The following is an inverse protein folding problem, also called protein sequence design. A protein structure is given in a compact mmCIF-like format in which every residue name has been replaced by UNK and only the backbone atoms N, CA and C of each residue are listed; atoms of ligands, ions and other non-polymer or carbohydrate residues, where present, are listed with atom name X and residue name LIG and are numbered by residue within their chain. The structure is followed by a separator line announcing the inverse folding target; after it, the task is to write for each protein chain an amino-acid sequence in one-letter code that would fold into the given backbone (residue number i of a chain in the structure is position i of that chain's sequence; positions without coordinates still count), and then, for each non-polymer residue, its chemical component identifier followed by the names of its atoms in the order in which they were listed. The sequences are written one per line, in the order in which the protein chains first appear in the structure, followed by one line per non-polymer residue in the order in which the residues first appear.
data_IF_241595779346
#
_entry.id   IF_241595779346
#
_cell.length_a   1.000
_cell.length_b   1.000
_cell.length_c   1.000
_cell.angle_alpha   90.00
_cell.angle_beta   90.00
_cell.angle_gamma   90.00
#
_symmetry.space_group_name_H-M   'P 1'
#
loop_
_entity.id
_entity.type
_entity.pdbx_description
1 polymer ?
#
# COMPACT_ATOMS: atom_id res chain seq x y z
N UNK A 1 -57.16 22.22 -30.08
CA UNK A 1 -55.81 21.93 -30.97
C UNK A 1 -54.96 21.57 -29.88
N UNK A 2 -54.56 20.24 -29.60
CA UNK A 2 -53.24 19.43 -28.64
C UNK A 2 -51.98 19.63 -29.67
N UNK A 3 -51.21 19.04 -28.53
CA UNK A 3 -49.71 17.84 -29.33
C UNK A 3 -48.89 18.03 -27.71
N UNK A 4 -48.37 17.25 -27.22
CA UNK A 4 -47.05 16.12 -27.44
C UNK A 4 -46.02 16.46 -27.01
N UNK A 5 -45.67 15.98 -26.28
CA UNK A 5 -45.41 14.79 -25.99
C UNK A 5 -43.80 14.58 -24.91
N UNK A 6 -43.81 13.17 -23.96
CA UNK A 6 -42.39 12.51 -23.74
C UNK A 6 -41.63 12.96 -22.21
N UNK A 7 -42.06 12.31 -21.28
CA UNK A 7 -41.29 11.01 -21.00
C UNK A 7 -40.01 11.28 -21.15
N UNK A 8 -39.18 11.30 -20.25
CA UNK A 8 -38.10 10.76 -19.90
C UNK A 8 -37.49 10.42 -18.50
N UNK A 9 -37.95 9.12 -17.83
CA UNK A 9 -37.36 8.71 -16.61
C UNK A 9 -36.06 8.49 -17.23
N UNK A 10 -34.91 8.54 -16.42
CA UNK A 10 -33.89 8.07 -16.02
C UNK A 10 -33.69 8.29 -14.74
N UNK A 11 -34.35 7.54 -13.19
CA UNK A 11 -33.38 6.05 -12.99
C UNK A 11 -32.21 6.00 -13.60
N UNK A 12 -31.57 6.62 -12.85
CA UNK A 12 -30.02 6.12 -12.51
C UNK A 12 -29.70 5.67 -11.48
N UNK A 13 -30.70 5.41 -10.77
CA UNK A 13 -30.24 4.64 -9.02
C UNK A 13 -30.54 3.25 -9.75
N UNK A 14 -29.32 2.72 -10.28
CA UNK A 14 -29.00 1.66 -10.45
C UNK A 14 -27.77 0.60 -10.03
N UNK A 15 -27.65 1.35 -8.80
CA UNK A 15 -26.51 0.17 -7.80
C UNK A 15 -26.98 -1.13 -7.68
N UNK A 16 -27.39 -1.98 -9.15
CA UNK A 16 -28.27 -3.02 -9.37
C UNK A 16 -26.62 -3.91 -7.87
N UNK A 17 -27.49 -5.32 -8.12
CA UNK A 17 -26.38 -6.05 -7.23
C UNK A 17 -25.70 -6.72 -8.06
N UNK A 18 -25.36 -6.85 -9.56
CA UNK A 18 -24.44 -6.87 -10.14
C UNK A 18 -23.19 -5.95 -10.38
N UNK A 19 -23.37 -4.12 -9.59
CA UNK A 19 -22.50 -3.59 -9.97
C UNK A 19 -21.53 -3.74 -8.46
N UNK A 20 -22.34 -3.75 -7.34
CA UNK A 20 -21.41 -4.42 -5.90
C UNK A 20 -20.59 -5.47 -6.55
N UNK A 21 -21.36 -6.60 -7.26
CA UNK A 21 -19.94 -7.68 -7.39
C UNK A 21 -18.95 -7.45 -8.08
N UNK A 22 -18.79 -6.42 -8.59
CA UNK A 22 -17.68 -6.20 -9.79
C UNK A 22 -16.37 -5.58 -9.29
N UNK A 23 -16.90 -4.68 -7.89
CA UNK A 23 -16.13 -3.92 -7.38
C UNK A 23 -14.52 -4.70 -6.34
N UNK A 24 -14.93 -6.25 -6.26
CA UNK A 24 -13.96 -7.05 -5.47
C UNK A 24 -13.53 -7.77 -6.86
N UNK A 25 -13.95 -8.35 -7.38
CA UNK A 25 -13.11 -8.62 -9.02
C UNK A 25 -11.87 -7.95 -9.71
N UNK A 26 -12.62 -6.91 -9.81
CA UNK A 26 -12.06 -5.26 -10.21
C UNK A 26 -10.52 -5.16 -8.93
N UNK A 27 -10.77 -5.11 -7.72
CA UNK A 27 -10.23 -5.35 -6.95
C UNK A 27 -9.02 -6.61 -6.55
N UNK A 28 -9.24 -7.86 -7.35
CA UNK A 28 -8.47 -8.54 -7.15
C UNK A 28 -7.88 -8.84 -8.05
N UNK A 29 -8.50 -8.63 -9.52
CA UNK A 29 -7.69 -7.98 -10.30
C UNK A 29 -6.46 -6.79 -10.86
N UNK A 30 -6.40 -5.54 -9.87
CA UNK A 30 -5.65 -5.09 -9.56
C UNK A 30 -4.41 -5.28 -8.99
N UNK A 31 -5.24 -6.19 -7.75
CA UNK A 31 -4.18 -6.42 -6.57
C UNK A 31 -3.11 -7.63 -7.36
N UNK A 32 -3.63 -8.35 -8.21
CA UNK A 32 -2.78 -9.53 -9.04
C UNK A 32 -1.81 -8.58 -10.33
N UNK A 33 -2.22 -8.33 -10.57
CA UNK A 33 -1.33 -6.87 -11.67
C UNK A 33 -0.51 -6.68 -10.85
N UNK A 34 -0.92 -5.59 -10.23
CA UNK A 34 0.24 -4.74 -8.68
C UNK A 34 1.45 -5.62 -7.93
N UNK A 35 0.87 -7.37 -7.83
CA UNK A 35 2.04 -7.78 -6.86
C UNK A 35 2.67 -8.93 -8.44
N UNK A 36 2.36 -8.97 -9.52
CA UNK A 36 2.76 -9.76 -10.62
C UNK A 36 4.33 -8.41 -10.78
N UNK A 37 3.74 -7.37 -10.92
CA UNK A 37 4.75 -6.48 -11.00
C UNK A 37 5.86 -5.64 -9.91
N UNK A 38 6.00 -6.10 -8.60
CA UNK A 38 6.29 -6.56 -7.26
C UNK A 38 6.90 -7.57 -7.72
N UNK A 39 6.65 -8.81 -7.68
CA UNK A 39 7.70 -9.66 -8.17
C UNK A 39 8.73 -9.43 -8.96
N UNK A 40 8.69 -8.49 -10.16
CA UNK A 40 9.24 -9.08 -11.31
C UNK A 40 10.38 -7.76 -11.19
N UNK A 41 9.74 -7.03 -10.30
CA UNK A 41 10.94 -5.55 -9.54
C UNK A 41 12.12 -6.30 -8.64
N UNK A 42 11.08 -7.31 -7.71
CA UNK A 42 12.09 -8.06 -6.85
C UNK A 42 13.14 -8.49 -7.20
N UNK A 43 12.97 -9.73 -8.33
CA UNK A 43 13.43 -10.63 -8.79
C UNK A 43 14.46 -9.51 -9.86
N UNK A 44 14.43 -8.84 -10.56
CA UNK A 44 15.27 -8.09 -11.49
C UNK A 44 16.44 -6.92 -10.52
N UNK A 45 16.16 -7.16 -9.16
CA UNK A 45 16.64 -6.46 -7.97
C UNK A 45 17.93 -7.49 -7.65
N UNK A 46 17.36 -9.02 -7.32
CA UNK A 46 18.56 -9.93 -6.91
C UNK A 46 19.20 -10.44 -8.46
N UNK A 47 19.30 -10.19 -9.15
CA UNK A 47 19.41 -10.46 -10.55
C UNK A 47 20.94 -9.48 -11.24
N UNK A 48 20.74 -8.54 -10.58
CA UNK A 48 22.28 -7.45 -11.37
C UNK A 48 23.63 -8.07 -10.61
N UNK A 49 23.61 -9.38 -9.92
CA UNK A 49 25.21 -9.68 -9.31
C UNK A 49 26.00 -10.67 -10.98
N UNK A 50 25.26 -10.93 -11.72
CA UNK A 50 26.17 -11.48 -12.40
C UNK A 50 26.34 -11.22 -13.99
N UNK A 51 27.45 -10.43 -14.27
CA UNK A 51 27.52 -10.04 -15.67
C UNK A 51 27.19 -10.42 -16.69
N UNK A 52 26.34 -9.98 -17.48
CA UNK A 52 26.39 -10.14 -19.27
C UNK A 52 25.61 -9.50 -19.69
N UNK A 53 26.23 -8.11 -20.86
CA UNK A 53 25.67 -7.54 -21.95
C UNK A 53 24.85 -6.25 -21.62
N UNK A 54 25.35 -5.13 -21.21
CA UNK A 54 24.61 -3.57 -20.78
C UNK A 54 23.31 -3.70 -21.89
N UNK A 55 23.00 -3.68 -23.02
CA UNK A 55 21.94 -3.84 -23.79
C UNK A 55 20.63 -4.36 -22.72
N UNK A 56 21.07 -5.76 -22.58
CA UNK A 56 20.41 -6.57 -21.82
C UNK A 56 19.40 -6.16 -20.19
N UNK A 57 20.81 -5.64 -19.78
CA UNK A 57 20.48 -5.17 -18.24
C UNK A 57 19.72 -3.30 -18.42
N UNK A 58 19.92 -2.88 -19.83
CA UNK A 58 19.46 -1.59 -19.73
C UNK A 58 17.85 -1.61 -20.25
N UNK A 59 17.82 -2.78 -20.84
CA UNK A 59 16.36 -3.32 -21.58
C UNK A 59 15.44 -3.85 -20.11
N UNK A 60 16.21 -4.43 -19.40
CA UNK A 60 15.25 -4.97 -17.84
C UNK A 60 15.23 -3.61 -17.42
N UNK A 61 16.08 -2.68 -17.21
CA UNK A 61 15.74 -1.46 -16.44
C UNK A 61 14.51 -0.57 -16.84
N UNK A 62 14.82 -0.36 -18.13
CA UNK A 62 13.74 0.57 -18.95
C UNK A 62 12.43 -0.34 -18.97
N UNK A 63 12.05 -1.99 -18.54
CA UNK A 63 11.25 -2.44 -18.43
C UNK A 63 10.64 -1.70 -16.98
N UNK A 64 11.52 -2.49 -16.20
CA UNK A 64 10.88 -1.84 -14.70
C UNK A 64 10.73 -0.66 -14.49
N UNK A 65 11.00 0.23 -14.97
CA UNK A 65 10.57 1.84 -15.03
C UNK A 65 9.46 1.83 -15.75
N UNK A 66 8.96 1.46 -17.12
CA UNK A 66 7.99 1.29 -17.54
C UNK A 66 6.87 0.82 -16.60
N UNK A 67 6.77 -0.42 -16.45
CA UNK A 67 6.22 -0.55 -15.08
C UNK A 67 5.71 0.04 -13.84
N UNK A 68 6.97 0.19 -13.49
CA UNK A 68 6.62 1.55 -11.92
C UNK A 68 5.88 2.95 -12.72
N UNK A 69 6.15 3.27 -13.75
CA UNK A 69 5.17 3.92 -14.19
C UNK A 69 4.26 4.17 -14.64
N UNK A 70 2.94 3.35 -15.44
CA UNK A 70 2.42 2.82 -15.24
C UNK A 70 1.64 2.35 -14.04
N UNK A 71 2.15 1.75 -12.77
CA UNK A 71 1.59 1.72 -11.34
C UNK A 71 1.47 2.98 -11.46
N UNK A 72 2.12 3.88 -11.49
CA UNK A 72 1.88 5.17 -10.14
C UNK A 72 0.54 5.91 -11.14
N UNK A 73 0.76 5.99 -12.38
CA UNK A 73 -0.32 5.86 -13.55
C UNK A 73 -1.45 6.43 -12.56
N UNK A 74 -1.88 4.78 -13.08
CA UNK A 74 -2.88 4.01 -12.66
C UNK A 74 -3.46 4.29 -10.70
N UNK A 75 -2.27 4.49 -10.07
CA UNK A 75 -2.96 5.18 -8.82
C UNK A 75 -2.93 6.14 -9.00
N UNK A 76 -2.97 6.97 -9.60
CA UNK A 76 -2.72 8.73 -9.65
C UNK A 76 -4.11 8.88 -9.77
N UNK A 77 -4.88 7.83 -11.19
CA UNK A 77 -6.01 7.81 -11.58
C UNK A 77 -7.13 7.64 -10.47
N UNK A 78 -6.90 6.53 -10.23
CA UNK A 78 -7.36 5.41 -8.69
C UNK A 78 -7.72 6.69 -7.30
N UNK A 79 -6.86 7.35 -7.50
CA UNK A 79 -6.50 8.04 -6.48
C UNK A 79 -7.44 9.51 -6.49
N UNK A 80 -7.87 9.86 -7.60
CA UNK A 80 -8.86 10.56 -7.87
C UNK A 80 -10.35 10.24 -8.39
N UNK A 81 -10.58 9.15 -8.64
CA UNK A 81 -11.88 8.68 -8.26
C UNK A 81 -12.80 8.92 -7.36
N UNK A 82 -13.52 9.51 -7.55
CA UNK A 82 -14.59 9.60 -6.42
C UNK A 82 -15.98 8.11 -6.35
N UNK A 83 -15.90 7.78 -4.99
CA UNK A 83 -16.70 6.69 -5.16
C UNK A 83 -18.27 6.84 -4.39
N UNK A 84 -19.39 7.25 -4.98
CA UNK A 84 -20.18 7.87 -3.92
C UNK A 84 -21.01 6.69 -3.32
N UNK A 85 -22.04 7.06 -2.51
CA UNK A 85 -22.40 6.15 -1.03
C UNK A 85 -21.30 5.49 -0.09
N UNK A 86 -20.04 5.81 -0.61
CA UNK A 86 -19.42 5.47 0.23
C UNK A 86 -19.39 6.48 1.60
N UNK A 87 -19.38 6.23 3.31
CA UNK A 87 -18.45 6.79 3.65
C UNK A 87 -17.34 7.23 3.95
N UNK A 88 -16.87 8.05 3.37
CA UNK A 88 -15.32 8.75 3.29
C UNK A 88 -14.86 9.76 4.27
N UNK A 89 -13.50 10.50 4.21
CA UNK A 89 -12.83 11.28 4.52
C UNK A 89 -12.33 11.93 2.96
N UNK A 90 -12.49 13.44 3.27
CA UNK A 90 -11.44 13.68 1.91
C UNK A 90 -10.41 14.30 2.25
N UNK A 91 -9.19 14.25 2.03
CA UNK A 91 -7.88 15.22 2.64
C UNK A 91 -7.12 15.43 1.27
N UNK A 92 -6.49 16.52 1.69
CA UNK A 92 -6.09 17.19 0.73
C UNK A 92 -4.08 16.04 1.04
N UNK A 93 -3.90 16.09 0.28
CA UNK A 93 -2.63 15.24 0.12
C UNK A 93 -1.29 15.70 -0.26
N UNK A 94 -0.19 16.44 0.06
CA UNK A 94 1.30 17.02 -0.33
C UNK A 94 2.06 16.06 0.27
N UNK A 95 2.91 15.70 -1.16
CA UNK A 95 3.77 15.09 -0.17
C UNK A 95 5.34 15.33 -1.57
N UNK A 96 6.43 15.87 -0.70
CA UNK A 96 7.50 16.10 -1.42
C UNK A 96 8.43 15.78 -1.59
N UNK A 97 8.69 14.17 -0.85
CA UNK A 97 9.84 13.43 -1.36
C UNK A 97 9.34 12.42 -2.23
N UNK A 98 10.27 12.27 -3.82
CA UNK A 98 10.19 11.67 -4.99
C UNK A 98 9.53 10.30 -4.62
N UNK A 99 10.34 9.58 -3.48
CA UNK A 99 9.94 8.10 -3.27
C UNK A 99 8.99 7.67 -2.24
N UNK A 100 8.94 8.60 -1.16
CA UNK A 100 7.70 8.58 -0.78
C UNK A 100 6.15 8.60 -1.36
N UNK A 101 6.22 9.84 -2.57
CA UNK A 101 5.81 10.23 -3.66
C UNK A 101 5.18 8.95 -4.25
N UNK A 102 5.88 8.36 -4.52
CA UNK A 102 6.41 6.95 -5.92
C UNK A 102 6.00 5.97 -5.16
N UNK A 103 5.79 5.66 -3.85
CA UNK A 103 5.22 4.53 -3.21
C UNK A 103 3.68 4.77 -2.59
N UNK A 104 3.30 5.66 -2.09
CA UNK A 104 1.95 6.62 -2.17
C UNK A 104 1.09 6.32 -3.50
N UNK A 105 1.36 6.73 -4.66
CA UNK A 105 0.69 6.56 -5.86
C UNK A 105 0.61 5.18 -6.01
N UNK A 106 1.81 4.15 -6.26
CA UNK A 106 1.45 2.84 -6.07
C UNK A 106 0.71 2.11 -5.55
N UNK A 107 1.09 2.24 -4.08
CA UNK A 107 0.25 1.26 -3.31
C UNK A 107 -0.98 1.98 -2.18
N UNK A 108 -0.95 3.00 -2.42
CA UNK A 108 -2.25 3.63 -1.04
C UNK A 108 -3.80 2.84 -1.75
N UNK A 109 -3.77 3.41 -2.66
CA UNK A 109 -5.15 3.21 -3.38
C UNK A 109 -5.85 1.59 -2.97
N UNK A 110 -4.30 0.38 -3.43
CA UNK A 110 -5.24 -0.83 -3.15
C UNK A 110 -4.68 -0.96 -1.55
N UNK A 111 -4.62 -0.40 -0.77
CA UNK A 111 -4.63 -0.62 0.87
C UNK A 111 -6.19 -0.52 1.39
N UNK A 112 -6.68 0.99 0.55
CA UNK A 112 -7.61 1.70 1.04
C UNK A 112 -8.80 0.65 0.80
N UNK A 113 -8.79 0.55 -0.47
CA UNK A 113 -9.88 -0.05 -1.09
C UNK A 113 -9.92 -1.98 -0.67
N UNK A 114 -8.47 -2.17 -0.40
CA UNK A 114 -9.14 -3.95 0.42
C UNK A 114 -9.30 -3.49 1.74
N UNK A 115 -8.52 -2.55 2.93
CA UNK A 115 -9.33 -2.50 3.91
C UNK A 115 -11.03 -2.14 4.44
N UNK A 116 -11.60 -1.24 2.81
CA UNK A 116 -12.97 -0.70 2.70
C UNK A 116 -13.67 -2.38 2.26
N UNK A 117 -13.09 -3.08 1.29
CA UNK A 117 -13.77 -4.32 1.08
C UNK A 117 -13.71 -5.20 2.51
N UNK A 118 -12.72 -5.62 3.11
CA UNK A 118 -12.78 -6.06 4.58
C UNK A 118 -13.49 -5.57 5.04
N UNK A 119 -13.92 -4.50 5.43
CA UNK A 119 -14.84 -3.81 6.60
C UNK A 119 -16.64 -4.03 6.02
N UNK A 120 -16.90 -3.71 4.65
CA UNK A 120 -18.14 -4.16 4.25
C UNK A 120 -18.45 -5.46 3.79
N UNK A 121 -17.30 -6.20 3.30
CA UNK A 121 -17.66 -7.45 2.53
C UNK A 121 -17.26 -8.76 3.53
N UNK A 122 -16.11 -8.44 4.14
CA UNK A 122 -15.53 -9.62 4.86
C UNK A 122 -16.26 -10.47 5.72
N UNK A 123 -17.32 -9.98 6.40
CA UNK A 123 -18.56 -10.84 7.21
C UNK A 123 -19.10 -11.67 6.16
N UNK A 124 -19.40 -11.19 4.56
CA UNK A 124 -20.45 -12.09 4.38
C UNK A 124 -19.77 -13.05 3.59
N UNK A 125 -18.54 -12.60 3.03
CA UNK A 125 -17.46 -13.63 1.90
C UNK A 125 -17.01 -14.77 3.04
N UNK A 126 -16.13 -14.12 4.06
CA UNK A 126 -15.22 -14.99 4.52
C UNK A 126 -15.92 -15.59 5.93
N UNK A 127 -16.53 -14.87 6.66
CA UNK A 127 -16.94 -14.79 7.97
C UNK A 127 -16.49 -13.87 9.11
N UNK A 128 -17.24 -13.44 9.67
CA UNK A 128 -17.41 -11.89 10.87
C UNK A 128 -16.07 -12.71 11.36
N UNK A 129 -15.48 -13.49 12.40
CA UNK A 129 -14.51 -13.74 12.58
C UNK A 129 -13.04 -13.71 12.06
N UNK A 130 -12.93 -14.17 10.68
CA UNK A 130 -11.77 -13.97 9.96
C UNK A 130 -12.13 -12.91 9.46
N UNK A 131 -12.96 -11.96 8.79
CA UNK A 131 -13.09 -11.00 8.57
C UNK A 131 -12.35 -9.35 9.32
N UNK A 132 -12.63 -10.22 10.84
CA UNK A 132 -12.32 -8.86 12.43
C UNK A 132 -10.96 -9.07 11.97
N UNK A 133 -9.94 -10.66 11.95
CA UNK A 133 -8.68 -10.94 11.89
C UNK A 133 -8.31 -10.09 11.17
N UNK A 134 -8.75 -10.09 9.55
CA UNK A 134 -7.80 -9.34 9.06
C UNK A 134 -7.79 -8.26 8.74
N UNK A 135 -8.74 -7.40 9.37
CA UNK A 135 -8.37 -6.15 9.95
C UNK A 135 -7.82 -5.79 11.37
N UNK A 136 -7.56 -6.46 12.05
CA UNK A 136 -6.91 -6.49 13.25
C UNK A 136 -5.42 -6.48 12.73
N UNK A 137 -4.97 -7.46 11.53
CA UNK A 137 -3.85 -7.72 11.35
C UNK A 137 -3.16 -6.28 10.38
N UNK A 138 -4.10 -6.05 9.59
CA UNK A 138 -3.85 -4.81 8.65
C UNK A 138 -3.21 -3.52 9.30
N UNK A 139 -4.08 -3.59 10.37
CA UNK A 139 -4.27 -2.41 11.96
C UNK A 139 -2.34 -2.43 12.48
N UNK A 140 -2.41 -3.75 12.53
CA UNK A 140 -1.31 -4.40 13.41
C UNK A 140 -0.04 -3.87 12.63
N UNK A 141 0.08 -4.19 11.28
CA UNK A 141 1.30 -3.99 10.10
C UNK A 141 1.48 -1.92 9.99
N UNK A 142 -0.05 -1.45 10.00
CA UNK A 142 -0.06 -0.13 9.69
C UNK A 142 0.72 0.57 10.92
N UNK A 143 0.44 0.15 12.57
CA UNK A 143 0.75 0.70 13.76
C UNK A 143 2.27 0.39 14.12
N UNK A 144 2.65 -0.80 13.44
CA UNK A 144 3.92 -1.12 13.91
C UNK A 144 5.25 -0.08 13.08
N UNK A 145 4.34 0.56 11.66
CA UNK A 145 5.26 1.42 11.01
C UNK A 145 5.01 2.29 11.34
N UNK A 146 4.15 2.89 12.06
CA UNK A 146 3.72 4.26 12.30
C UNK A 146 4.64 4.69 13.81
N UNK A 147 4.77 3.41 14.84
CA UNK A 147 5.26 3.90 15.81
C UNK A 147 6.86 3.62 15.65
N UNK A 148 7.17 2.73 14.32
CA UNK A 148 9.03 2.95 14.08
C UNK A 148 9.50 4.72 13.24
N UNK A 149 8.23 4.73 12.70
CA UNK A 149 8.84 6.00 12.01
C UNK A 149 8.76 7.30 12.36
N UNK A 150 7.97 7.52 13.83
CA UNK A 150 7.25 8.54 14.65
C UNK A 150 8.55 8.65 15.51
N UNK A 151 9.29 7.41 15.81
CA UNK A 151 10.59 7.29 17.01
C UNK A 151 11.52 7.88 16.08
N UNK A 152 11.43 7.44 14.87
CA UNK A 152 12.75 7.85 13.62
C UNK A 152 12.45 9.47 13.72
N UNK A 153 11.58 10.10 13.03
CA UNK A 153 11.03 11.29 13.19
C UNK A 153 11.27 12.14 14.62
N UNK A 154 11.14 11.86 15.84
CA UNK A 154 11.52 12.25 16.77
C UNK A 154 13.10 12.37 17.49
N UNK A 155 13.95 11.56 16.78
CA UNK A 155 14.92 10.88 16.89
C UNK A 155 15.77 11.72 16.01
N UNK A 156 15.31 12.13 14.76
CA UNK A 156 15.92 12.85 13.82
C UNK A 156 15.78 14.79 14.56
N UNK A 157 14.61 14.98 14.73
CA UNK A 157 13.97 16.20 14.93
C UNK A 157 14.91 16.62 16.28
N UNK A 158 15.22 15.75 17.48
CA UNK A 158 16.19 15.70 18.53
C UNK A 158 17.52 17.00 18.36
N UNK A 159 18.31 15.27 17.15
CA UNK A 159 19.41 15.76 16.19
C UNK A 159 19.35 17.06 15.45
N UNK A 160 18.45 17.76 14.66
CA UNK A 160 17.90 19.00 14.32
C UNK A 160 17.93 19.96 15.22
N UNK A 161 16.86 20.11 16.32
CA UNK A 161 16.93 20.83 17.40
C UNK A 161 18.07 21.03 18.67
N UNK A 162 19.35 20.12 18.57
CA UNK A 162 20.35 20.33 18.59
C UNK A 162 21.60 21.46 18.33
N UNK A 163 21.20 20.78 16.48
CA UNK A 163 22.49 21.50 15.71
C UNK A 163 21.73 22.20 14.63
N UNK A 164 20.90 22.57 14.77
CA UNK A 164 19.93 23.46 13.70
C UNK A 164 19.73 24.71 14.32
N UNK A 165 20.40 25.78 13.22
CA UNK A 165 20.67 27.07 12.89
C UNK A 165 22.06 27.67 13.98
N UNK A 166 22.79 26.63 13.92
CA UNK A 166 24.22 27.47 14.12
C UNK A 166 24.13 28.41 12.81
N UNK A 167 24.88 29.72 13.28
CA UNK A 167 24.83 31.26 12.53
C UNK A 167 25.45 30.62 10.55
N UNK A 168 24.90 30.75 9.80
CA UNK A 168 25.21 29.51 8.35
C UNK A 168 24.72 29.07 8.07
N UNK A 169 23.69 28.12 8.95
CA UNK A 169 22.54 27.22 8.47
C UNK A 169 22.25 26.97 7.08
N UNK A 170 22.43 26.35 6.27
CA UNK A 170 21.46 26.44 4.75
C UNK A 170 20.23 25.71 5.44
N UNK A 171 19.25 26.50 4.63
CA UNK A 171 17.52 26.05 4.76
C UNK A 171 17.33 25.15 3.39
N UNK A 172 17.33 24.44 3.78
CA UNK A 172 16.89 23.55 2.30
C UNK A 172 15.19 23.50 2.29
N UNK A 173 14.98 23.67 1.28
CA UNK A 173 13.34 23.41 0.92
C UNK A 173 13.22 22.88 -0.87
N UNK A 174 11.86 22.26 -0.64
CA UNK A 174 11.71 21.49 -1.84
C UNK A 174 11.21 22.53 -2.69
N UNK A 175 11.39 22.54 -4.07
CA UNK A 175 10.83 23.54 -5.31
C UNK A 175 9.24 23.39 -5.55
N UNK A 176 9.02 22.33 -4.94
CA UNK A 176 7.44 22.06 -5.26
C UNK A 176 7.11 20.49 -4.92
N UNK A 177 5.94 20.28 -4.45
CA UNK A 177 5.31 18.74 -4.30
C UNK A 177 5.67 17.96 -5.62
N UNK A 178 6.43 16.39 -4.98
CA UNK A 178 6.15 15.51 -5.89
C UNK A 178 4.87 14.64 -6.17
N UNK A 179 4.16 14.87 -4.91
CA UNK A 179 2.76 14.82 -5.44
C UNK A 179 1.70 15.46 -4.23
N UNK A 180 0.68 16.33 -5.35
CA UNK A 180 -0.63 17.23 -4.04
C UNK A 180 -2.09 16.79 -5.05
N UNK A 181 -2.82 16.16 -4.25
CA UNK A 181 -4.30 16.10 -4.82
C UNK A 181 -4.71 16.03 -3.77
N UNK A 182 -6.10 16.13 -3.98
CA UNK A 182 -6.87 15.99 -2.84
C UNK A 182 -8.10 14.30 -3.20
N UNK A 183 -7.59 13.07 -1.96
CA UNK A 183 -7.95 12.13 -2.04
C UNK A 183 -9.39 11.81 -1.50
N UNK A 184 -10.16 10.70 -1.60
CA UNK A 184 -11.13 10.16 -0.76
C UNK A 184 -10.99 8.95 -0.21
N UNK A 185 -10.47 8.65 1.16
CA UNK A 185 -10.17 7.99 2.04
C UNK A 185 -11.22 7.61 2.53
N UNK A 186 -11.39 5.95 2.54
CA UNK A 186 -12.51 5.67 2.78
C UNK A 186 -12.64 4.35 3.75
N UNK A 187 -11.26 4.38 4.34
CA UNK A 187 -11.15 3.15 5.55
C UNK A 187 -10.31 3.83 6.88
N UNK A 188 -10.62 4.20 7.90
CA UNK A 188 -9.56 4.48 8.93
C UNK A 188 -8.51 3.37 8.87
N UNK A 189 -8.10 2.86 8.43
CA UNK A 189 -6.75 1.94 8.32
C UNK A 189 -6.34 2.93 7.00
N UNK A 190 -6.78 3.25 5.98
CA UNK A 190 -6.25 3.96 4.88
C UNK A 190 -5.75 5.65 5.36
N UNK A 191 -6.75 6.17 6.60
CA UNK A 191 -6.26 7.23 7.09
C UNK A 191 -5.08 7.18 8.11
N UNK A 192 -4.92 6.12 8.52
CA UNK A 192 -3.99 5.85 9.80
C UNK A 192 -2.81 5.70 8.26
N UNK A 193 -2.79 5.01 7.28
CA UNK A 193 -1.59 4.84 6.46
C UNK A 193 -0.88 6.17 6.08
N UNK A 194 -2.24 6.84 5.56
CA UNK A 194 -1.90 8.41 5.15
C UNK A 194 -1.48 9.19 5.87
N UNK A 195 -1.49 9.42 6.76
CA UNK A 195 -0.62 9.72 8.10
C UNK A 195 0.85 9.14 8.10
N UNK A 196 1.23 8.03 7.88
CA UNK A 196 2.26 7.22 8.19
C UNK A 196 3.39 7.91 7.02
N UNK A 197 2.77 8.25 5.66
CA UNK A 197 3.33 8.00 4.63
C UNK A 197 3.70 10.17 4.55
N UNK A 198 3.05 10.82 5.25
CA UNK A 198 3.31 12.14 5.86
C UNK A 198 4.51 12.22 6.71
N UNK A 199 4.42 11.06 7.85
CA UNK A 199 5.61 11.07 8.57
C UNK A 199 6.99 10.83 7.67
N UNK A 200 6.84 9.78 6.90
CA UNK A 200 7.77 9.55 6.11
C UNK A 200 8.93 10.62 5.55
N UNK A 201 7.89 11.65 5.02
CA UNK A 201 7.67 13.07 3.97
C UNK A 201 8.51 13.62 5.13
N UNK A 202 7.87 14.18 6.49
CA UNK A 202 8.55 15.16 6.90
C UNK A 202 9.58 14.40 7.63
N UNK A 203 10.39 13.49 8.13
CA UNK A 203 11.51 12.59 8.76
C UNK A 203 12.64 12.96 7.41
N UNK A 204 12.01 12.73 6.27
CA UNK A 204 13.20 12.70 5.12
C UNK A 204 13.27 14.28 4.49
N UNK A 205 12.57 15.14 4.78
CA UNK A 205 12.88 16.49 4.79
C UNK A 205 13.55 17.06 5.67
N UNK A 206 13.85 16.61 6.39
CA UNK A 206 14.25 17.17 8.28
C UNK A 206 15.88 16.33 7.95
N UNK A 207 16.11 15.03 7.50
CA UNK A 207 16.87 14.53 7.06
C UNK A 207 18.19 14.89 6.13
N UNK A 208 17.17 15.61 4.71
CA UNK A 208 18.09 16.06 4.00
C UNK A 208 18.31 17.87 4.10
N UNK A 209 17.61 18.69 5.22
CA UNK A 209 17.94 19.42 6.14
C UNK A 209 19.62 18.83 6.61
N UNK A 210 19.97 17.86 7.61
CA UNK A 210 21.02 17.40 8.29
C UNK A 210 21.80 16.82 6.97
N UNK A 211 21.92 16.70 6.00
CA UNK A 211 22.67 16.31 4.93
C UNK A 211 23.28 17.48 4.07
N UNK A 212 22.59 18.17 3.93
CA UNK A 212 23.06 19.70 3.63
C UNK A 212 23.95 20.24 4.43
N UNK A 213 23.70 20.53 5.57
CA UNK A 213 24.41 20.97 6.64
C UNK A 213 26.00 19.93 6.83
N UNK A 214 26.16 18.53 6.37
CA UNK A 214 27.25 18.12 6.73
C UNK A 214 27.16 17.43 8.11
N UNK A 215 25.96 17.05 8.83
CA UNK A 215 25.07 16.65 10.07
C UNK A 215 25.02 14.75 9.86
N UNK A 216 24.74 14.40 8.06
CA UNK A 216 24.97 13.07 8.25
C UNK A 216 25.00 12.77 7.05
N UNK A 217 25.34 11.85 6.50
CA UNK A 217 25.81 11.15 5.06
C UNK A 217 24.57 11.52 4.41
N UNK A 218 24.15 11.18 2.73
CA UNK A 218 23.88 10.85 2.07
C UNK A 218 23.58 9.57 1.82
N UNK A 219 24.76 9.06 2.19
CA UNK A 219 23.77 7.55 2.27
C UNK A 219 23.03 6.64 3.20
N UNK A 220 22.56 7.89 4.38
CA UNK A 220 21.99 7.20 5.54
C UNK A 220 20.51 7.92 4.94
N UNK A 221 20.59 8.91 4.02
CA UNK A 221 18.96 9.44 3.33
C UNK A 221 18.99 8.82 2.50
N UNK A 222 19.48 8.10 1.73
CA UNK A 222 19.25 7.15 0.44
C UNK A 222 18.77 5.85 1.44
N UNK A 223 19.54 5.00 2.65
CA UNK A 223 18.53 4.41 2.94
C UNK A 223 18.09 4.35 3.98
N UNK A 224 16.97 5.55 4.33
CA UNK A 224 16.25 6.03 4.68
C UNK A 224 14.99 5.46 3.52
N UNK A 225 15.39 6.15 2.75
CA UNK A 225 14.13 6.37 1.36
C UNK A 225 14.34 4.51 0.69
N UNK A 226 15.11 3.82 1.11
CA UNK A 226 14.70 2.51 0.96
C UNK A 226 14.33 1.99 2.02
N UNK A 227 14.33 2.19 3.22
CA UNK A 227 13.67 1.76 4.25
C UNK A 227 12.32 1.93 4.28
N UNK A 228 11.74 2.91 3.96
CA UNK A 228 10.21 3.66 3.41
C UNK A 228 9.76 2.64 2.55
N UNK A 229 10.32 2.24 1.47
CA UNK A 229 9.73 1.44 0.49
C UNK A 229 9.40 0.06 1.21
N UNK A 230 10.74 -1.05 1.81
CA UNK A 230 10.22 -2.00 2.01
C UNK A 230 9.93 -1.76 3.49
N UNK A 231 8.86 -0.86 4.38
CA UNK A 231 8.54 -0.62 5.60
C UNK A 231 6.35 -0.88 4.98
N UNK A 232 6.49 -0.60 3.46
CA UNK A 232 5.31 -0.34 3.09
C UNK A 232 4.69 -1.62 2.21
N UNK A 233 5.84 -1.87 1.22
CA UNK A 233 5.32 -3.28 0.90
C UNK A 233 4.93 -4.57 1.73
N UNK A 234 5.26 -4.75 2.82
CA UNK A 234 4.80 -5.70 3.37
C UNK A 234 2.99 -5.48 3.75
N UNK A 235 2.67 -4.09 4.23
CA UNK A 235 1.56 -3.70 4.32
C UNK A 235 0.53 -4.04 3.25
N UNK A 236 0.93 -3.21 1.65
CA UNK A 236 0.35 -3.51 0.21
C UNK A 236 0.14 -5.35 -0.13
N UNK A 237 1.50 -5.68 0.00
CA UNK A 237 1.20 -7.53 -0.18
C UNK A 237 0.15 -7.85 0.65
N UNK A 238 0.29 -7.56 1.71
CA UNK A 238 -1.20 -8.11 2.99
C UNK A 238 -2.37 -7.85 2.10
N UNK A 239 -2.94 -6.48 2.01
CA UNK A 239 -4.30 -6.06 1.58
C UNK A 239 -4.42 -6.37 -0.26
N UNK A 240 -3.34 -6.64 -0.99
CA UNK A 240 -3.89 -7.39 -2.27
C UNK A 240 -3.54 -8.56 -2.04
N UNK A 241 -3.30 -9.58 -1.42
CA UNK A 241 -3.13 -10.82 -0.85
C UNK A 241 -4.75 -11.41 -0.36
N UNK A 242 -5.46 -10.55 0.38
CA UNK A 242 -6.85 -10.30 1.10
C UNK A 242 -7.67 -10.05 0.26
N UNK A 243 -7.53 -9.22 -1.28
CA UNK A 243 -8.61 -9.02 -2.15
C UNK A 243 -8.98 -9.89 -2.77
N UNK A 244 -7.71 -10.60 -3.00
CA UNK A 244 -7.48 -11.90 -3.52
C UNK A 244 -8.22 -13.07 -3.50
N UNK A 245 -7.95 -13.41 -1.73
CA UNK A 245 -8.23 -14.42 -1.29
C UNK A 245 -9.79 -14.37 -0.73
N UNK A 246 -10.43 -12.99 -0.72
CA UNK A 246 -12.33 -12.59 -0.90
C UNK A 246 -12.74 -13.11 -1.86
N UNK A 247 -12.05 -12.71 -3.05
CA UNK A 247 -12.48 -13.25 -4.33
C UNK A 247 -12.75 -14.27 -4.58
N UNK A 248 -11.83 -15.13 -4.13
CA UNK A 248 -11.24 -16.33 -4.22
C UNK A 248 -12.34 -17.39 -3.57
N UNK A 249 -12.70 -17.34 -2.14
CA UNK A 249 -13.41 -17.61 -1.37
C UNK A 249 -15.05 -17.25 -1.83
N UNK A 250 -15.50 -16.35 -2.61
CA UNK A 250 -16.55 -15.85 -3.12
C UNK A 250 -17.27 -16.62 -4.51
N UNK A 251 -16.16 -16.96 -4.94
CA UNK A 251 -16.06 -17.87 -6.11
C UNK A 251 -16.26 -19.52 -6.01
N UNK A 252 -15.91 -20.03 -4.72
CA UNK A 252 -16.22 -21.01 -4.23
C UNK A 252 -17.49 -21.21 -3.66
N UNK A 253 -17.97 -20.00 -2.70
CA UNK A 253 -19.44 -19.82 -2.17
C UNK A 253 -20.30 -19.73 -3.52
N UNK A 254 -20.35 -19.21 -4.48
CA UNK A 254 -21.04 -19.23 -5.65
C UNK A 254 -21.38 -20.70 -6.32
N UNK A 255 -20.17 -21.21 -6.22
CA UNK A 255 -20.09 -22.94 -6.58
C UNK A 255 -20.61 -24.15 -6.06
N UNK A 256 -21.32 -23.78 -4.39
CA UNK A 256 -21.10 -24.70 -3.72
C UNK A 256 -23.11 -24.41 -3.52
N UNK A 257 -23.52 -25.37 -4.39
CA UNK A 257 -25.45 -25.62 -4.04
C UNK A 257 -25.49 -26.91 -5.22
N UNK A 258 -25.37 -28.02 -5.24
CA UNK A 258 -26.21 -28.94 -5.48
C UNK A 258 -26.31 -29.63 -3.87
N UNK A 259 -27.99 -29.69 -3.51
CA UNK A 259 -28.23 -29.95 -2.90
C UNK A 259 -27.93 -31.19 -1.91
N UNK A 260 -27.44 -31.34 -0.63
CA UNK A 260 -28.32 -32.37 0.29
C UNK A 260 -27.42 -32.35 1.31
N UNK A 261 -27.99 -32.84 2.46
CA UNK A 261 -28.05 -33.23 3.82
C UNK A 261 -26.08 -32.97 4.53
N UNK A 262 -26.35 -32.79 5.82
CA UNK A 262 -25.60 -32.55 6.94
C UNK A 262 -24.42 -33.02 7.03
N UNK A 263 -23.18 -32.35 6.47
CA UNK A 263 -22.22 -32.40 7.49
C UNK A 263 -20.89 -31.49 6.97
N UNK A 264 -21.45 -30.17 8.01
CA UNK A 264 -20.58 -29.10 7.87
C UNK A 264 -19.49 -28.37 8.74
N UNK A 265 -18.69 -29.76 9.35
CA UNK A 265 -17.29 -29.21 10.59
C UNK A 265 -15.82 -28.88 9.37
N UNK A 266 -15.89 -29.84 8.67
CA UNK A 266 -14.53 -30.21 8.02
C UNK A 266 -14.28 -29.62 6.60
N UNK A 267 -14.60 -28.47 5.91
CA UNK A 267 -13.98 -27.84 5.16
C UNK A 267 -13.73 -26.81 5.32
N UNK A 268 -14.40 -25.91 6.84
CA UNK A 268 -13.54 -24.61 7.49
C UNK A 268 -12.41 -24.80 7.87
N UNK A 269 -11.29 -25.71 7.46
CA UNK A 269 -9.75 -26.31 8.00
C UNK A 269 -9.64 -25.96 7.14
N UNK A 270 -9.68 -26.14 5.45
CA UNK A 270 -8.55 -26.17 4.70
C UNK A 270 -8.38 -25.21 4.07
N UNK A 271 -9.34 -24.29 4.23
CA UNK A 271 -9.37 -22.52 4.08
C UNK A 271 -8.35 -21.84 4.92
N UNK A 272 -9.02 -22.44 6.16
CA UNK A 272 -7.73 -21.93 7.44
C UNK A 272 -6.47 -22.12 7.34
N UNK A 273 -6.09 -23.10 6.83
CA UNK A 273 -4.58 -23.65 6.51
C UNK A 273 -4.22 -23.09 5.66
N UNK A 274 -5.01 -22.70 4.41
CA UNK A 274 -4.20 -22.04 3.17
C UNK A 274 -3.99 -20.34 3.78
N UNK A 275 -4.84 -19.93 4.16
CA UNK A 275 -4.89 -18.34 4.60
C UNK A 275 -3.95 -18.40 5.56
N UNK A 276 -3.72 -19.24 6.67
CA UNK A 276 -2.99 -19.12 7.79
C UNK A 276 -1.23 -19.35 7.26
N UNK A 277 -1.43 -20.70 6.51
CA UNK A 277 -0.09 -20.35 6.07
C UNK A 277 0.74 -19.48 5.35
N UNK A 278 -0.28 -18.56 4.31
CA UNK A 278 0.10 -17.67 3.68
C UNK A 278 0.60 -16.33 4.42
N UNK A 279 -0.32 -16.85 5.97
CA UNK A 279 -0.02 -15.03 6.82
C UNK A 279 1.31 -16.05 7.68
N UNK A 280 1.39 -16.54 7.65
CA UNK A 280 2.51 -17.39 8.69
C UNK A 280 3.75 -17.40 7.63
N UNK A 281 3.74 -17.68 6.50
CA UNK A 281 4.74 -17.25 5.93
C UNK A 281 5.37 -16.04 5.79
N UNK A 282 4.41 -15.23 5.75
CA UNK A 282 4.83 -13.26 5.60
C UNK A 282 5.25 -13.04 6.97
N UNK A 283 4.49 -13.32 7.84
CA UNK A 283 5.35 -13.28 8.85
C UNK A 283 6.47 -13.63 9.53
N UNK A 284 6.95 -14.98 8.74
CA UNK A 284 8.25 -15.41 9.22
C UNK A 284 9.20 -15.09 8.05
N UNK A 285 8.92 -14.29 6.78
CA UNK A 285 9.15 -13.22 6.07
C UNK A 285 9.81 -12.15 6.48
N UNK A 286 9.15 -11.54 7.07
CA UNK A 286 8.71 -9.76 7.93
C UNK A 286 9.89 -10.14 9.40
N UNK A 287 10.12 -10.90 9.68
CA UNK A 287 10.98 -11.70 10.72
C UNK A 287 12.30 -12.16 10.08
N UNK A 288 12.65 -12.87 8.95
CA UNK A 288 13.89 -13.08 8.40
C UNK A 288 14.23 -11.57 7.78
N UNK A 289 13.27 -10.85 7.61
CA UNK A 289 13.95 -9.45 6.88
C UNK A 289 14.31 -8.24 7.72
N UNK A 290 14.06 -8.19 9.40
CA UNK A 290 14.89 -7.75 10.18
C UNK A 290 15.56 -8.39 10.88
N UNK A 291 16.76 -8.40 10.47
CA UNK A 291 17.71 -8.06 10.80
C UNK A 291 19.49 -7.84 9.97
N UNK A 292 20.28 -6.98 9.68
CA UNK A 292 21.62 -6.80 9.48
C UNK A 292 21.64 -5.41 9.57
N UNK A 293 21.54 -5.09 11.22
CA UNK A 293 22.54 -3.81 11.21
C UNK A 293 23.84 -4.08 11.83
N UNK A 294 24.58 -3.95 10.95
CA UNK A 294 26.18 -4.43 10.62
C UNK A 294 26.75 -2.82 12.10
N UNK A 295 26.52 -3.43 13.38
CA UNK A 295 27.56 -2.53 13.86
C UNK A 295 28.57 -3.96 14.31
N UNK A 296 29.61 -3.89 13.32
CA UNK A 296 30.90 -4.07 14.06
C UNK A 296 31.59 -2.66 14.02
N UNK A 297 31.43 -2.64 15.09
CA UNK A 297 31.98 -1.59 16.16
C UNK A 297 32.81 -2.52 16.91
N UNK A 298 34.10 -3.35 16.58
CA UNK A 298 35.58 -3.44 17.20
C UNK A 298 36.40 -4.36 17.04
N UNK A 299 37.32 -3.68 16.07
CA UNK A 299 39.02 -4.52 15.70
C UNK A 299 39.64 -3.54 15.24
N UNK A 300 40.45 -3.13 15.62
CA UNK A 300 41.78 -2.41 15.07
C UNK A 300 41.84 -0.55 14.96
#
# INVERSE_FOLDING_TARGET
MPLNAMDSIHDELGSGPGAEHDELLEAAEESRVALAAEAAEAAAGNSVSVAADSAAEQALANDLIRRASAQRERGKQELKRKIAGIPSVQQHVMLNDQVVASSFTRFFYLIDKGAELMRRRGDAIIGEQRAAKLREQLQALISAVDTEVRRNLEATQALVDRDAYAEGAIAVSYTGPAYEETIQIRSREGLALQRVFTLYDQLLALMVNLEWNGKIDASEVDQMRYQTKQKIRPIFRFAARANIGMQTSRARNAQGRPGRGTSRVNDSAKGDAAIVEAVSSLQESLAKGSFSSATDADAL
#
